data_IF_489879219626
#
_entry.id   IF_489879219626
#
_cell.length_a   1.000
_cell.length_b   1.000
_cell.length_c   1.000
_cell.angle_alpha   90.00
_cell.angle_beta   90.00
_cell.angle_gamma   90.00
#
_symmetry.space_group_name_H-M   'P 1'
#
loop_
_entity.id
_entity.type
_entity.pdbx_description
1 polymer ?
#
# COMPACT_ATOMS: atom_id res chain seq x y z
N UNK A 1 -21.15 38.04 23.36
CA UNK A 1 -22.05 38.58 22.26
C UNK A 1 -21.05 38.99 21.15
N UNK A 2 -20.96 37.71 20.32
CA UNK A 2 -19.74 38.19 18.96
C UNK A 2 -20.88 38.84 17.53
N UNK A 3 -20.90 40.06 17.51
CA UNK A 3 -21.11 40.44 16.15
C UNK A 3 -20.76 40.34 15.07
N UNK A 4 -21.34 39.28 14.99
CA UNK A 4 -21.85 38.77 12.99
C UNK A 4 -21.55 39.93 12.30
N UNK A 5 -20.26 40.49 11.89
CA UNK A 5 -20.32 41.94 10.97
C UNK A 5 -21.21 41.24 9.46
N UNK A 6 -21.77 42.11 9.48
CA UNK A 6 -22.59 41.30 7.79
C UNK A 6 -21.34 41.58 6.82
N UNK A 7 -20.91 40.60 6.17
CA UNK A 7 -20.45 40.74 4.87
C UNK A 7 -20.82 41.96 3.74
N UNK A 8 -20.24 42.39 3.23
CA UNK A 8 -21.17 43.47 2.06
C UNK A 8 -20.88 42.29 0.85
N UNK A 9 -22.13 43.13 -0.05
CA UNK A 9 -22.39 42.24 -1.18
C UNK A 9 -21.09 42.05 -2.19
N UNK A 10 -20.74 42.73 -1.82
CA UNK A 10 -19.20 42.69 -2.84
C UNK A 10 -17.98 41.27 -2.36
N UNK A 11 -18.32 41.65 -1.18
CA UNK A 11 -17.57 40.36 -0.14
C UNK A 11 -18.31 38.95 -0.73
N UNK A 12 -19.34 39.10 -0.19
CA UNK A 12 -20.21 37.70 -0.43
C UNK A 12 -19.91 37.31 -2.21
N UNK A 13 -20.20 38.54 -2.82
CA UNK A 13 -20.29 37.66 -4.70
C UNK A 13 -18.36 37.53 -4.51
N UNK A 14 -17.36 38.10 -4.21
CA UNK A 14 -16.23 37.73 -4.46
C UNK A 14 -15.67 36.53 -3.89
N UNK A 15 -16.33 35.91 -2.67
CA UNK A 15 -16.39 34.71 -1.92
C UNK A 15 -16.65 33.37 -2.80
N UNK A 16 -18.19 34.01 -3.67
CA UNK A 16 -18.78 33.23 -4.50
C UNK A 16 -17.79 33.05 -5.44
N UNK A 17 -17.41 34.03 -6.41
CA UNK A 17 -16.62 33.86 -7.58
C UNK A 17 -15.14 33.01 -7.14
N UNK A 18 -14.96 32.87 -6.12
CA UNK A 18 -13.52 32.31 -5.58
C UNK A 18 -14.07 30.79 -5.37
N UNK A 19 -15.30 30.56 -4.93
CA UNK A 19 -15.52 29.39 -4.78
C UNK A 19 -15.76 28.88 -6.08
N UNK A 20 -16.72 29.21 -6.79
CA UNK A 20 -16.64 28.88 -7.99
C UNK A 20 -15.24 29.02 -9.66
N UNK A 21 -14.11 29.50 -8.86
CA UNK A 21 -12.94 29.34 -9.67
C UNK A 21 -12.57 27.97 -9.76
N UNK A 22 -12.21 27.46 -10.90
CA UNK A 22 -11.65 25.58 -11.35
C UNK A 22 -10.94 25.47 -10.08
N UNK A 23 -10.13 24.86 -9.49
CA UNK A 23 -9.22 24.53 -8.80
C UNK A 23 -7.99 23.53 -9.99
N UNK A 24 -7.13 23.85 -9.48
CA UNK A 24 -6.17 23.12 -10.48
C UNK A 24 -4.80 23.08 -9.28
N UNK A 25 -3.94 22.34 -10.15
CA UNK A 25 -2.41 21.72 -9.85
C UNK A 25 -1.53 22.53 -10.03
N UNK A 26 -0.62 23.18 -9.26
CA UNK A 26 0.47 23.95 -10.14
C UNK A 26 1.65 22.70 -10.20
N UNK A 27 1.97 22.46 -11.22
CA UNK A 27 3.30 21.50 -11.14
C UNK A 27 4.49 21.90 -11.36
N UNK A 28 5.57 21.82 -10.41
CA UNK A 28 6.64 22.23 -10.53
C UNK A 28 7.60 21.49 -10.14
N UNK A 29 9.05 21.49 -10.40
CA UNK A 29 10.21 20.96 -10.25
C UNK A 29 9.55 19.89 -9.32
N UNK A 30 9.31 18.88 -9.81
CA UNK A 30 8.64 17.40 -9.33
C UNK A 30 7.75 17.67 -7.73
N UNK A 31 6.90 18.70 -7.42
CA UNK A 31 6.06 19.08 -6.94
C UNK A 31 5.02 19.81 -7.42
N UNK A 32 3.88 20.11 -6.50
CA UNK A 32 2.61 20.21 -6.94
C UNK A 32 2.17 20.97 -5.52
N UNK A 33 0.86 21.84 -5.70
CA UNK A 33 0.35 22.96 -4.70
C UNK A 33 -0.94 23.22 -4.96
N UNK A 34 -2.09 23.51 -4.60
CA UNK A 34 -3.60 24.04 -5.08
C UNK A 34 -3.31 25.00 -5.38
N UNK A 35 -4.45 25.44 -6.33
CA UNK A 35 -4.38 26.84 -6.89
C UNK A 35 -5.56 27.36 -7.42
N UNK A 36 -6.32 28.30 -7.19
CA UNK A 36 -7.10 28.37 -8.04
C UNK A 36 -7.26 29.29 -9.39
N UNK A 37 -7.60 28.64 -10.37
CA UNK A 37 -7.14 29.76 -11.61
C UNK A 37 -8.38 31.22 -11.90
N UNK A 38 -7.65 32.01 -12.18
CA UNK A 38 -8.79 33.21 -11.92
C UNK A 38 -9.21 33.30 -14.04
N UNK A 39 -10.02 34.13 -13.54
CA UNK A 39 -10.72 34.48 -15.06
C UNK A 39 -9.84 35.57 -15.60
N UNK A 40 -10.26 35.97 -17.04
CA UNK A 40 -9.47 36.95 -17.47
C UNK A 40 -10.22 38.50 -16.65
N UNK A 41 -11.85 38.41 -16.78
CA UNK A 41 -12.92 39.22 -16.41
C UNK A 41 -11.93 39.40 -14.71
N UNK A 42 -11.42 39.27 -14.36
CA UNK A 42 -11.21 39.27 -12.95
C UNK A 42 -10.07 40.61 -12.61
N UNK A 43 -9.35 40.25 -13.24
CA UNK A 43 -8.00 41.10 -13.28
C UNK A 43 -7.77 42.33 -14.51
N UNK A 44 -8.93 42.63 -15.36
CA UNK A 44 -8.16 43.81 -16.13
C UNK A 44 -7.51 43.44 -17.05
N UNK A 45 -6.57 43.06 -17.46
CA UNK A 45 -5.58 42.69 -18.09
C UNK A 45 -5.57 41.37 -18.57
N UNK A 46 -5.25 41.24 -20.20
CA UNK A 46 -4.81 40.05 -20.97
C UNK A 46 -3.78 39.78 -20.98
N UNK A 47 -4.01 38.49 -20.83
CA UNK A 47 -2.28 37.72 -20.84
C UNK A 47 -1.97 37.57 -21.73
N UNK A 48 -0.73 36.90 -21.96
CA UNK A 48 -0.02 36.77 -22.89
C UNK A 48 -0.60 35.27 -23.26
N UNK A 49 -0.76 34.41 -24.85
CA UNK A 49 -0.75 33.47 -25.28
C UNK A 49 -0.43 32.33 -24.47
N UNK A 50 -1.04 31.39 -24.10
CA UNK A 50 -0.38 30.19 -23.36
C UNK A 50 0.08 30.36 -21.85
N UNK A 51 -0.31 31.78 -21.37
CA UNK A 51 -0.28 32.17 -19.71
C UNK A 51 -1.53 31.90 -19.08
N UNK A 52 -1.35 31.38 -17.53
CA UNK A 52 -2.90 31.45 -16.69
C UNK A 52 -2.28 32.39 -15.39
N UNK A 53 -2.94 32.93 -14.76
CA UNK A 53 -2.99 33.55 -13.33
C UNK A 53 -3.88 32.33 -12.77
N UNK A 54 -2.97 32.19 -11.25
CA UNK A 54 -3.48 31.68 -10.38
C UNK A 54 -3.40 31.82 -9.23
N UNK A 55 -4.24 31.85 -8.20
CA UNK A 55 -4.03 31.79 -7.06
C UNK A 55 -3.88 30.82 -5.74
N UNK A 56 -2.85 31.01 -5.26
CA UNK A 56 -2.01 29.74 -4.48
C UNK A 56 -2.71 29.68 -3.52
N UNK A 57 -3.65 28.34 -2.78
CA UNK A 57 -4.36 28.32 -1.60
C UNK A 57 -3.57 28.52 -0.40
N UNK A 58 -2.40 27.93 -0.49
CA UNK A 58 -1.45 27.95 0.88
C UNK A 58 -0.67 29.37 1.42
N UNK A 59 -1.05 30.49 0.46
CA UNK A 59 -0.32 31.79 0.75
C UNK A 59 -1.76 32.57 0.26
N UNK A 60 -2.14 32.76 -0.71
CA UNK A 60 -3.13 33.58 -1.32
C UNK A 60 -2.60 34.53 -2.56
N UNK A 61 -1.37 34.13 -2.66
CA UNK A 61 -0.41 34.95 -3.49
C UNK A 61 -1.26 34.72 -5.02
N UNK A 62 -0.99 35.61 -6.04
CA UNK A 62 -1.49 35.52 -7.58
C UNK A 62 0.20 35.63 -8.39
N UNK A 63 0.56 34.67 -9.15
CA UNK A 63 0.81 34.14 -10.30
C UNK A 63 0.65 33.84 -11.45
N UNK A 64 1.45 34.24 -12.45
CA UNK A 64 1.26 33.91 -13.62
C UNK A 64 2.30 32.71 -13.95
N UNK A 65 1.67 31.61 -14.66
CA UNK A 65 2.46 30.94 -15.27
C UNK A 65 2.32 30.13 -16.42
N UNK A 66 2.82 29.26 -17.00
CA UNK A 66 2.75 28.82 -18.07
C UNK A 66 1.39 27.88 -17.91
N UNK A 67 0.31 27.79 -19.19
CA UNK A 67 -0.40 26.74 -18.95
C UNK A 67 0.02 24.79 -18.85
N UNK A 68 1.16 25.06 -19.53
CA UNK A 68 1.70 23.47 -19.56
C UNK A 68 1.79 22.68 -17.91
N UNK A 69 1.93 23.83 -17.38
CA UNK A 69 2.26 23.63 -16.10
C UNK A 69 1.23 23.93 -14.91
N UNK A 70 0.19 24.24 -15.43
CA UNK A 70 -1.54 23.32 -14.80
C UNK A 70 -1.64 22.00 -15.03
N UNK A 71 -2.25 21.25 -14.32
CA UNK A 71 -3.25 20.30 -14.28
C UNK A 71 -4.34 20.59 -13.60
N UNK A 72 -5.69 19.91 -13.80
CA UNK A 72 -7.37 19.78 -13.41
C UNK A 72 -7.01 19.14 -12.09
N UNK A 73 -7.55 19.82 -11.21
CA UNK A 73 -7.69 19.11 -9.78
C UNK A 73 -9.29 18.79 -9.97
N UNK A 74 -9.60 17.82 -9.05
CA UNK A 74 -10.45 17.18 -8.51
C UNK A 74 -11.54 18.16 -7.52
N UNK A 75 -12.93 18.09 -7.61
CA UNK A 75 -13.59 19.26 -6.28
C UNK A 75 -13.21 18.76 -4.85
N UNK A 76 -13.58 19.22 -4.14
CA UNK A 76 -13.15 18.86 -2.41
C UNK A 76 -13.97 17.33 -2.15
N UNK A 77 -15.41 17.53 -2.68
CA UNK A 77 -15.75 15.91 -2.27
C UNK A 77 -14.72 14.39 -3.12
N UNK A 78 -14.26 14.62 -3.85
CA UNK A 78 -13.46 14.10 -4.53
C UNK A 78 -11.55 13.27 -3.24
N UNK A 79 -11.82 14.43 -2.43
CA UNK A 79 -10.34 14.24 -2.01
C UNK A 79 -9.91 12.98 -1.36
N UNK A 80 -11.11 12.23 -0.56
CA UNK A 80 -10.56 10.71 0.11
C UNK A 80 -11.80 9.78 -0.90
N UNK A 81 -12.22 9.99 -2.29
CA UNK A 81 -12.81 9.11 -2.98
C UNK A 81 -12.01 7.85 -3.09
N UNK A 82 -13.11 6.45 -2.88
CA UNK A 82 -12.42 5.38 -2.35
C UNK A 82 -11.59 4.44 -3.96
N UNK A 83 -12.19 4.86 -4.87
CA UNK A 83 -11.59 4.62 -6.02
C UNK A 83 -11.04 5.91 -7.31
N UNK A 84 -9.80 5.74 -6.85
CA UNK A 84 -9.05 6.36 -7.84
C UNK A 84 -9.86 6.37 -9.57
N UNK A 85 -10.04 5.73 -10.07
CA UNK A 85 -10.83 5.21 -11.34
C UNK A 85 -12.33 6.09 -11.71
N UNK A 86 -12.66 6.49 -10.60
CA UNK A 86 -14.25 7.42 -10.54
C UNK A 86 -13.49 8.80 -10.23
N UNK A 87 -12.18 9.27 -9.98
CA UNK A 87 -11.81 10.73 -10.46
C UNK A 87 -11.97 11.71 -11.58
N UNK A 88 -12.81 12.35 -11.42
CA UNK A 88 -13.28 13.39 -12.80
C UNK A 88 -11.66 13.49 -13.54
N UNK A 89 -11.05 14.06 -12.97
CA UNK A 89 -9.39 14.43 -13.97
C UNK A 89 -8.42 13.16 -13.22
N UNK A 90 -8.11 12.01 -14.23
CA UNK A 90 -7.31 11.35 -13.58
C UNK A 90 -5.70 11.82 -14.00
N UNK A 91 -4.80 12.38 -12.87
CA UNK A 91 -3.70 12.64 -12.83
C UNK A 91 -2.79 12.43 -11.88
N UNK A 92 -1.25 12.76 -11.63
CA UNK A 92 -0.48 11.92 -11.40
C UNK A 92 -0.94 12.91 -9.77
N UNK A 93 -1.26 14.27 -9.71
CA UNK A 93 -1.07 15.01 -8.90
C UNK A 93 -2.07 14.69 -8.01
N UNK A 94 -3.60 14.26 -8.43
CA UNK A 94 -4.59 14.28 -8.27
C UNK A 94 -4.66 12.96 -7.63
N UNK A 95 -4.00 12.01 -7.83
CA UNK A 95 -3.96 10.33 -7.47
C UNK A 95 -3.48 10.24 -6.16
N UNK A 96 -1.91 11.59 -6.25
CA UNK A 96 -0.93 11.70 -4.88
C UNK A 96 -1.87 12.37 -4.16
N UNK A 97 -2.22 13.55 -4.17
CA UNK A 97 -3.34 13.95 -3.25
C UNK A 97 -4.30 13.59 -2.72
N UNK A 98 -5.29 12.74 -3.66
CA UNK A 98 -6.40 11.46 -3.03
C UNK A 98 -5.71 10.70 -1.72
N UNK A 99 -4.61 9.51 -2.03
CA UNK A 99 -3.62 8.81 -1.14
C UNK A 99 -3.34 9.55 -0.02
N UNK A 100 -2.71 10.95 -0.21
CA UNK A 100 -2.08 11.40 1.17
C UNK A 100 -3.31 12.22 2.03
N UNK A 101 -4.53 12.56 1.55
CA UNK A 101 -5.66 12.68 1.97
C UNK A 101 -6.23 11.57 2.94
N UNK A 102 -6.24 10.56 1.90
CA UNK A 102 -6.72 9.13 3.02
C UNK A 102 -5.91 8.65 3.70
N UNK A 103 -4.85 8.37 3.36
CA UNK A 103 -3.68 8.17 4.19
C UNK A 103 -3.63 9.24 5.64
N UNK A 104 -3.83 10.15 5.77
CA UNK A 104 -3.51 11.20 6.72
C UNK A 104 -4.82 11.10 7.76
N UNK A 105 -5.94 10.29 7.28
CA UNK A 105 -7.18 9.42 8.01
C UNK A 105 -7.26 7.95 8.42
N UNK A 106 -5.56 7.39 7.99
CA UNK A 106 -5.34 5.79 8.40
C UNK A 106 -5.98 5.27 7.40
N UNK A 107 -6.57 5.67 6.43
CA UNK A 107 -6.99 4.96 4.91
C UNK A 107 -6.21 4.61 4.25
N UNK A 108 -5.16 3.51 4.33
CA UNK A 108 -4.17 2.88 3.66
C UNK A 108 -4.46 2.30 2.24
N UNK A 109 -5.58 1.76 2.17
CA UNK A 109 -6.18 1.01 1.32
C UNK A 109 -6.94 1.79 0.42
N UNK A 110 -7.00 1.87 -0.94
CA UNK A 110 -8.03 2.72 -2.24
C UNK A 110 -7.98 1.63 -3.23
N UNK A 111 -8.89 1.60 -3.88
CA UNK A 111 -9.28 1.11 -5.01
C UNK A 111 -9.09 2.04 -6.16
N UNK A 112 -8.11 1.25 -7.66
CA UNK A 112 -7.59 1.94 -8.63
C UNK A 112 -8.20 1.11 -9.74
N UNK A 113 -10.15 1.04 -10.07
CA UNK A 113 -10.28 0.03 -10.59
C UNK A 113 -10.01 -1.64 -10.37
N UNK A 114 -9.57 -2.72 -10.64
CA UNK A 114 -9.81 -4.20 -10.68
C UNK A 114 -8.87 -3.58 -10.01
N UNK A 115 -7.43 -2.88 -9.84
CA UNK A 115 -6.39 -3.16 -8.65
C UNK A 115 -7.05 -2.23 -7.29
N UNK A 116 -5.99 -2.53 -6.36
CA UNK A 116 -5.92 -1.72 -5.15
C UNK A 116 -4.61 -1.24 -4.72
N UNK A 117 -4.27 -0.11 -4.50
CA UNK A 117 -3.27 0.53 -4.13
C UNK A 117 -3.21 0.33 -2.57
N UNK A 118 -2.24 -0.61 -2.03
CA UNK A 118 -1.94 0.30 -0.54
C UNK A 118 -0.61 0.39 -0.06
N UNK A 119 -0.90 1.45 0.83
CA UNK A 119 0.34 2.37 1.38
C UNK A 119 1.04 2.00 2.49
N UNK A 120 1.97 1.22 2.85
CA UNK A 120 2.63 0.77 3.98
C UNK A 120 2.88 1.50 5.30
N UNK A 121 2.35 1.34 6.24
CA UNK A 121 1.71 2.38 7.22
C UNK A 121 3.24 2.61 8.16
N UNK A 122 3.65 3.07 8.76
CA UNK A 122 4.89 3.79 9.12
C UNK A 122 4.49 3.08 10.95
N UNK A 123 3.52 2.92 11.26
CA UNK A 123 3.09 2.13 12.30
C UNK A 123 1.79 1.33 12.64
N UNK A 124 1.90 0.43 13.15
CA UNK A 124 1.03 -0.89 12.92
C UNK A 124 -0.82 0.04 12.87
N UNK A 125 -1.69 -0.59 12.24
CA UNK A 125 -3.21 -0.35 12.66
C UNK A 125 -3.90 -1.19 13.36
N UNK A 126 -4.95 -0.95 13.60
CA UNK A 126 -5.34 -2.09 14.01
C UNK A 126 -7.08 -1.82 13.49
N UNK A 127 -6.71 -2.35 12.21
CA UNK A 127 -7.42 -3.09 11.36
C UNK A 127 -7.70 -4.63 10.52
N UNK A 128 -7.00 -5.18 10.89
CA UNK A 128 -7.05 -6.53 11.11
C UNK A 128 -7.47 -7.44 11.41
N UNK A 129 -8.38 -7.35 12.83
CA UNK A 129 -8.65 -8.17 13.61
C UNK A 129 -9.47 -9.55 12.93
N UNK A 130 -10.02 -10.21 14.00
CA UNK A 130 -10.72 -11.09 13.60
C UNK A 130 -12.48 -10.67 13.66
N UNK A 131 -12.67 -9.89 14.03
CA UNK A 131 -13.75 -8.55 14.26
C UNK A 131 -14.00 -8.25 12.94
N UNK A 132 -12.94 -7.59 12.25
CA UNK A 132 -12.60 -6.93 11.23
C UNK A 132 -12.90 -8.05 9.91
N UNK A 133 -12.19 -9.27 10.01
CA UNK A 133 -12.54 -10.67 9.24
C UNK A 133 -14.54 -10.50 8.85
N UNK A 134 -14.97 -10.85 9.95
CA UNK A 134 -16.47 -10.98 10.10
C UNK A 134 -17.37 -9.88 9.74
N UNK A 135 -16.48 -8.41 9.38
CA UNK A 135 -17.55 -7.25 8.58
C UNK A 135 -17.06 -7.19 7.46
N UNK A 136 -16.51 -8.12 6.43
CA UNK A 136 -16.36 -8.52 5.27
C UNK A 136 -17.14 -9.72 5.00
N UNK A 137 -16.70 -10.87 5.64
CA UNK A 137 -17.31 -11.94 5.50
C UNK A 137 -18.81 -11.88 4.64
N UNK A 138 -18.55 -12.54 3.09
CA UNK A 138 -19.82 -12.79 2.58
C UNK A 138 -20.42 -11.36 1.91
N UNK A 139 -19.25 -10.36 2.05
CA UNK A 139 -19.98 -8.75 1.27
C UNK A 139 -19.45 -9.25 -0.27
N UNK A 140 -20.37 -8.48 -0.83
CA UNK A 140 -20.26 -8.17 -2.46
C UNK A 140 -19.45 -7.14 -2.65
N UNK A 141 -18.40 -7.05 -3.60
CA UNK A 141 -17.21 -6.24 -3.61
C UNK A 141 -17.58 -4.47 -3.64
N UNK A 142 -19.19 -4.15 -4.41
CA UNK A 142 -19.97 -2.72 -4.48
C UNK A 142 -20.54 -2.48 -2.65
N UNK A 143 -20.31 -3.24 -1.75
CA UNK A 143 -20.52 -3.16 -0.43
C UNK A 143 -19.32 -2.83 0.28
N UNK A 144 -18.07 -3.36 0.16
CA UNK A 144 -17.00 -3.59 1.03
C UNK A 144 -15.84 -2.02 0.68
N UNK A 145 -15.59 -1.09 1.66
CA UNK A 145 -15.17 -0.47 1.59
C UNK A 145 -13.37 -0.73 1.11
N UNK A 146 -12.70 0.16 0.50
CA UNK A 146 -11.12 -0.33 0.18
C UNK A 146 -10.51 -0.98 1.53
N UNK A 147 -10.03 -2.25 1.46
CA UNK A 147 -9.21 -3.14 2.40
C UNK A 147 -8.69 -4.21 1.63
N UNK A 148 -7.74 -4.42 2.35
CA UNK A 148 -6.94 -6.16 1.82
C UNK A 148 -7.79 -7.42 1.96
N UNK A 149 -8.97 -6.97 2.92
CA UNK A 149 -10.08 -8.51 3.17
C UNK A 149 -10.39 -8.08 1.72
N UNK A 150 -11.02 -6.95 1.34
CA UNK A 150 -11.94 -6.69 0.32
C UNK A 150 -11.31 -8.00 -0.84
N UNK A 151 -10.19 -7.63 -1.22
CA UNK A 151 -9.93 -8.39 -2.77
C UNK A 151 -10.07 -9.70 -2.53
N UNK A 152 -9.18 -10.39 -1.17
CA UNK A 152 -9.55 -11.69 -0.81
C UNK A 152 -11.32 -11.95 -0.63
N UNK A 153 -12.10 -11.39 -0.28
CA UNK A 153 -13.67 -11.95 0.23
C UNK A 153 -13.77 -11.86 -1.60
N UNK A 154 -13.80 -10.61 -2.30
CA UNK A 154 -14.29 -10.64 -4.22
C UNK A 154 -13.63 -11.98 -4.73
N UNK A 155 -11.90 -11.89 -4.45
CA UNK A 155 -11.70 -12.96 -5.05
C UNK A 155 -12.82 -14.39 -4.58
N UNK A 156 -12.46 -14.90 -3.66
CA UNK A 156 -13.39 -16.10 -2.60
C UNK A 156 -14.73 -15.97 -3.60
N UNK A 157 -15.18 -14.59 -3.62
CA UNK A 157 -16.98 -15.05 -3.87
C UNK A 157 -16.83 -15.30 -5.45
N UNK A 158 -15.88 -14.91 -6.50
CA UNK A 158 -15.37 -15.45 -7.43
C UNK A 158 -15.27 -16.50 -7.83
N UNK A 159 -14.64 -16.98 -7.17
CA UNK A 159 -14.23 -18.54 -7.08
C UNK A 159 -15.29 -19.18 -6.99
N UNK A 160 -16.13 -19.46 -5.74
CA UNK A 160 -17.17 -19.89 -5.23
C UNK A 160 -18.29 -19.77 -6.64
N UNK A 161 -18.33 -18.47 -7.39
CA UNK A 161 -19.71 -18.59 -8.34
C UNK A 161 -19.37 -18.73 -9.48
N UNK A 162 -18.27 -18.80 -9.73
CA UNK A 162 -17.66 -18.85 -11.23
C UNK A 162 -17.10 -20.06 -11.69
N UNK A 163 -16.99 -21.04 -10.33
CA UNK A 163 -15.64 -22.29 -10.98
C UNK A 163 -14.62 -21.87 -11.28
N UNK A 164 -13.78 -20.80 -11.22
CA UNK A 164 -12.77 -20.31 -11.96
C UNK A 164 -11.50 -19.86 -10.72
N UNK A 165 -10.73 -20.28 -11.43
CA UNK A 165 -9.67 -20.12 -10.67
C UNK A 165 -8.89 -18.44 -10.79
N UNK A 166 -9.03 -17.74 -9.09
CA UNK A 166 -8.60 -16.53 -9.26
C UNK A 166 -7.22 -16.42 -8.55
N UNK A 167 -6.74 -15.08 -9.02
CA UNK A 167 -5.16 -15.19 -8.59
C UNK A 167 -4.82 -13.62 -8.19
N UNK A 168 -4.72 -13.30 -7.10
CA UNK A 168 -4.22 -11.92 -6.53
C UNK A 168 -2.25 -11.81 -6.42
N UNK A 169 -2.20 -11.22 -6.98
CA UNK A 169 -0.86 -10.51 -7.49
C UNK A 169 -0.23 -9.43 -6.46
N UNK A 170 0.76 -9.67 -6.02
CA UNK A 170 1.61 -8.09 -4.81
C UNK A 170 2.57 -7.76 -5.87
N UNK A 171 2.71 -6.47 -6.24
CA UNK A 171 2.74 -5.96 -6.88
C UNK A 171 3.87 -4.36 -5.94
N UNK A 172 5.16 -4.35 -5.87
CA UNK A 172 5.85 -2.94 -4.86
C UNK A 172 6.81 -3.16 -4.82
N UNK A 173 7.64 -2.28 -4.53
CA UNK A 173 9.53 -2.19 -4.32
C UNK A 173 9.63 -2.83 -2.86
N UNK A 174 10.58 -3.23 -2.56
CA UNK A 174 11.12 -3.82 -1.61
C UNK A 174 10.91 -2.82 0.01
N UNK A 175 10.29 -3.66 0.72
CA UNK A 175 9.51 -2.59 1.79
C UNK A 175 8.36 -2.02 2.07
N UNK A 176 7.72 -2.45 0.71
CA UNK A 176 6.31 -1.83 0.74
C UNK A 176 4.88 -2.55 0.77
N UNK A 177 5.26 -3.70 2.00
CA UNK A 177 4.24 -4.29 2.54
C UNK A 177 3.98 -5.69 1.96
N UNK A 178 4.01 -5.96 0.53
CA UNK A 178 3.67 -7.56 -0.49
C UNK A 178 3.61 -8.53 0.64
N UNK A 179 4.38 -8.83 1.63
CA UNK A 179 4.19 -9.90 2.52
C UNK A 179 3.18 -10.44 3.54
N UNK A 180 3.27 -8.70 3.84
CA UNK A 180 2.34 -8.26 5.37
C UNK A 180 0.95 -8.60 4.98
N UNK A 181 0.96 -7.95 3.24
CA UNK A 181 -0.70 -8.25 2.81
C UNK A 181 -1.02 -9.51 2.23
N UNK A 182 -0.30 -9.74 1.98
CA UNK A 182 -0.13 -11.62 1.64
C UNK A 182 -0.49 -12.32 2.60
N UNK A 183 -0.19 -12.49 4.15
CA UNK A 183 -0.25 -12.88 5.09
C UNK A 183 -1.68 -12.32 5.63
N UNK A 184 -2.24 -11.08 5.47
CA UNK A 184 -3.94 -10.69 5.87
C UNK A 184 -4.48 -11.53 5.51
N UNK A 185 -4.27 -11.36 3.75
CA UNK A 185 -5.49 -12.37 2.93
C UNK A 185 -5.19 -13.80 3.29
N UNK A 186 -4.00 -14.38 3.69
CA UNK A 186 -4.07 -15.85 3.48
C UNK A 186 -5.00 -15.97 5.00
N UNK A 187 -4.82 -15.79 6.14
CA UNK A 187 -5.61 -15.40 7.47
C UNK A 187 -6.97 -14.96 7.17
N UNK A 188 -6.99 -13.70 6.45
CA UNK A 188 -8.50 -13.70 6.11
C UNK A 188 -9.21 -15.16 5.30
N UNK A 189 -8.82 -15.63 4.47
CA UNK A 189 -9.02 -16.90 3.39
C UNK A 189 -9.45 -18.24 4.49
N UNK A 190 -8.42 -18.21 5.45
CA UNK A 190 -8.61 -19.31 6.37
C UNK A 190 -9.98 -19.46 7.54
N UNK A 191 -9.93 -17.92 8.03
CA UNK A 191 -10.89 -17.87 8.78
C UNK A 191 -12.04 -17.57 7.84
N UNK A 192 -12.41 -17.03 6.96
CA UNK A 192 -13.51 -17.25 6.02
C UNK A 192 -14.16 -18.59 5.57
N UNK A 193 -13.45 -19.03 4.92
CA UNK A 193 -13.54 -20.47 3.94
C UNK A 193 -13.88 -21.36 5.10
N UNK A 194 -13.03 -21.11 6.12
CA UNK A 194 -12.28 -22.66 7.11
C UNK A 194 -11.76 -23.66 6.44
N UNK A 195 -11.02 -24.39 7.07
CA UNK A 195 -10.29 -25.77 6.60
C UNK A 195 -10.57 -26.87 6.71
N UNK A 196 -10.52 -27.87 5.72
CA UNK A 196 -11.21 -29.10 5.82
C UNK A 196 -10.54 -29.82 7.04
N UNK A 197 -8.98 -29.86 6.90
CA UNK A 197 -8.18 -30.47 7.45
C UNK A 197 -7.55 -29.44 9.04
N UNK A 198 -7.79 -30.42 10.12
CA UNK A 198 -7.53 -29.37 11.49
C UNK A 198 -6.00 -29.80 11.55
N UNK A 199 -5.17 -29.80 10.48
CA UNK A 199 -3.50 -29.91 10.64
C UNK A 199 -3.17 -28.96 9.65
N UNK A 200 -4.45 -28.44 9.10
CA UNK A 200 -4.02 -27.16 8.13
C UNK A 200 -4.64 -25.72 8.91
N UNK A 201 -4.21 -26.02 10.34
CA UNK A 201 -4.15 -24.35 11.23
C UNK A 201 -3.46 -23.37 10.60
N UNK A 202 -4.05 -22.22 10.61
CA UNK A 202 -3.87 -21.03 10.11
C UNK A 202 -2.07 -20.75 10.74
N UNK A 203 -2.00 -21.28 12.19
CA UNK A 203 -0.60 -21.51 12.43
C UNK A 203 0.15 -22.51 11.99
N UNK A 204 -0.25 -23.72 11.36
CA UNK A 204 0.18 -24.85 11.02
C UNK A 204 0.60 -25.00 9.39
N UNK A 205 -0.26 -24.04 8.89
CA UNK A 205 -0.49 -23.78 7.24
C UNK A 205 0.77 -23.58 6.78
N UNK A 206 1.00 -22.47 7.69
CA UNK A 206 1.49 -21.38 7.52
C UNK A 206 3.42 -21.68 7.55
N UNK A 207 4.02 -22.50 6.75
CA UNK A 207 5.36 -22.77 6.76
C UNK A 207 6.04 -21.89 6.59
N UNK A 208 5.69 -20.40 6.36
CA UNK A 208 6.42 -19.03 6.31
C UNK A 208 7.63 -18.84 7.11
N UNK A 209 7.71 -19.22 8.32
CA UNK A 209 8.88 -19.00 9.30
C UNK A 209 10.01 -19.66 8.43
N UNK A 210 9.71 -20.81 8.31
CA UNK A 210 11.03 -21.85 7.72
C UNK A 210 11.12 -21.18 6.26
N UNK A 211 10.28 -20.80 5.01
CA UNK A 211 10.31 -20.32 4.11
C UNK A 211 11.43 -19.01 4.02
N UNK A 212 11.25 -17.94 4.84
CA UNK A 212 11.53 -17.00 5.35
C UNK A 212 13.14 -17.19 5.76
N UNK A 213 13.31 -18.19 6.89
CA UNK A 213 14.38 -18.53 7.09
C UNK A 213 15.51 -18.46 6.54
N UNK A 214 15.29 -19.07 5.42
CA UNK A 214 16.17 -20.07 4.21
C UNK A 214 15.69 -18.78 2.67
N UNK A 215 14.75 -18.03 2.74
CA UNK A 215 14.71 -17.53 1.25
C UNK A 215 14.45 -15.15 1.95
N UNK A 216 14.82 -15.14 3.06
CA UNK A 216 15.10 -13.54 3.22
C UNK A 216 16.48 -13.37 4.16
N UNK A 217 16.79 -12.21 3.66
CA UNK A 217 17.83 -11.42 4.10
C UNK A 217 17.61 -10.22 4.61
N UNK A 218 18.38 -9.03 5.56
CA UNK A 218 18.03 -8.30 5.84
C UNK A 218 19.02 -7.47 4.61
N UNK A 219 18.53 -6.17 4.43
CA UNK A 219 19.08 -5.35 3.42
C UNK A 219 18.84 -4.21 4.01
N UNK A 220 19.76 -2.94 3.19
CA UNK A 220 19.94 -1.51 3.63
C UNK A 220 18.06 -1.14 3.61
N UNK A 221 17.71 -1.46 2.93
CA UNK A 221 15.77 -0.94 2.88
C UNK A 221 15.35 -1.58 3.40
N UNK A 222 15.22 -3.18 3.64
CA UNK A 222 14.29 -3.66 4.35
C UNK A 222 14.75 -5.06 5.22
N UNK A 223 14.68 -5.04 6.26
CA UNK A 223 15.05 -5.34 7.44
C UNK A 223 14.56 -7.14 7.62
N UNK A 224 13.20 -7.39 6.46
CA UNK A 224 12.76 -8.94 5.98
C UNK A 224 13.01 -9.26 4.69
N UNK A 225 13.77 -8.49 3.67
CA UNK A 225 13.86 -8.30 2.03
C UNK A 225 13.74 -10.25 1.54
N UNK A 226 13.00 -10.50 0.72
CA UNK A 226 12.35 -11.80 0.16
C UNK A 226 13.02 -11.85 -0.84
N UNK A 227 13.89 -12.93 -0.83
CA UNK A 227 14.76 -13.13 -2.58
C UNK A 227 14.23 -13.84 -2.71
N UNK A 228 12.93 -14.29 -2.68
CA UNK A 228 12.24 -15.06 -3.68
C UNK A 228 10.74 -14.91 -3.73
N UNK A 229 10.83 -15.62 -5.25
CA UNK A 229 9.32 -15.13 -5.41
C UNK A 229 8.48 -16.57 -5.53
N UNK A 230 7.27 -16.53 -5.14
CA UNK A 230 6.55 -17.66 -4.33
C UNK A 230 5.21 -17.14 -5.51
N UNK A 231 4.67 -18.54 -5.92
CA UNK A 231 3.44 -18.48 -5.68
C UNK A 231 2.90 -19.66 -4.89
N UNK A 232 1.70 -19.20 -4.08
CA UNK A 232 1.06 -20.07 -2.90
C UNK A 232 -0.19 -20.24 -3.44
N UNK A 233 -0.66 -21.28 -3.66
CA UNK A 233 -1.87 -21.82 -3.97
C UNK A 233 -2.84 -22.47 -2.70
N UNK A 234 -4.30 -22.17 -2.68
CA UNK A 234 -4.80 -22.77 -1.76
C UNK A 234 -5.79 -23.25 -2.89
N UNK A 235 -6.46 -24.66 -2.71
CA UNK A 235 -7.32 -25.14 -3.30
C UNK A 235 -8.62 -25.65 -2.52
N UNK A 236 -9.95 -25.07 -2.94
CA UNK A 236 -10.76 -25.10 -1.87
C UNK A 236 -11.53 -26.67 -2.78
N UNK A 237 -12.47 -26.99 -1.44
CA UNK A 237 -13.08 -28.23 -1.76
C UNK A 237 -14.97 -27.54 -2.31
N UNK A 238 -15.49 -28.77 -2.42
CA UNK A 238 -16.86 -28.34 -2.90
C UNK A 238 -17.73 -27.06 -2.30
N UNK A 239 -17.62 -27.88 -0.90
CA UNK A 239 -18.18 -26.76 -0.23
C UNK A 239 -17.79 -25.10 -0.12
N UNK A 240 -16.08 -24.74 -0.51
CA UNK A 240 -16.09 -24.09 -0.75
C UNK A 240 -15.11 -23.66 0.64
N UNK A 241 -14.29 -24.65 1.63
CA UNK A 241 -13.33 -24.63 2.33
C UNK A 241 -11.96 -25.23 1.69
N UNK A 242 -10.75 -24.63 2.40
CA UNK A 242 -9.87 -24.89 2.18
C UNK A 242 -9.34 -26.44 2.51
N UNK A 243 -9.25 -27.04 1.26
CA UNK A 243 -8.74 -28.06 1.60
C UNK A 243 -7.06 -28.77 1.42
N UNK A 244 -6.42 -28.29 0.26
CA UNK A 244 -4.63 -27.85 0.67
C UNK A 244 -4.23 -26.70 0.39
N UNK A 245 -2.84 -26.87 0.57
CA UNK A 245 -2.09 -25.55 -0.02
C UNK A 245 -0.79 -26.13 -0.43
N UNK A 246 -0.53 -25.39 -1.09
CA UNK A 246 0.97 -25.94 -2.15
C UNK A 246 1.73 -24.50 -1.82
N UNK A 247 3.32 -24.51 -2.41
CA UNK A 247 4.07 -23.20 -2.12
C UNK A 247 5.49 -23.92 -3.59
N UNK A 248 5.35 -23.07 -4.48
CA UNK A 248 5.96 -23.15 -5.44
C UNK A 248 7.05 -21.99 -5.57
N UNK A 249 8.70 -21.92 -5.65
CA UNK A 249 9.49 -21.17 -5.21
C UNK A 249 9.80 -21.01 -6.81
N UNK A 250 10.08 -19.83 -7.75
CA UNK A 250 9.99 -19.50 -9.15
C UNK A 250 11.53 -19.06 -9.07
N UNK A 251 11.87 -17.97 -8.61
CA UNK A 251 13.05 -17.12 -8.76
C UNK A 251 13.69 -17.14 -7.73
N UNK A 252 15.39 -17.60 -7.74
CA UNK A 252 15.73 -17.31 -6.69
C UNK A 252 16.82 -16.01 -7.20
N UNK A 253 17.54 -15.05 -5.98
CA UNK A 253 17.81 -13.65 -7.26
C UNK A 253 19.69 -14.75 -6.75
N UNK A 254 20.00 -14.82 -7.45
CA UNK A 254 21.22 -15.79 -7.72
C UNK A 254 22.68 -15.07 -7.47
N UNK A 255 22.21 -13.77 -7.27
CA UNK A 255 23.59 -12.20 -7.72
C UNK A 255 23.84 -12.75 -5.61
N UNK A 256 22.78 -12.44 -5.07
CA UNK A 256 22.68 -12.29 -3.74
C UNK A 256 23.35 -13.60 -2.95
N UNK A 257 23.18 -14.52 -3.73
CA UNK A 257 24.01 -16.00 -2.65
C UNK A 257 25.63 -15.94 -2.96
N UNK A 258 25.58 -15.38 -4.08
CA UNK A 258 27.56 -15.51 -4.59
C UNK A 258 28.44 -13.93 -4.27
N UNK A 259 27.60 -12.85 -4.54
CA UNK A 259 28.12 -11.60 -4.43
C UNK A 259 27.34 -10.75 -3.79
N UNK A 260 27.48 -10.60 -2.17
CA UNK A 260 26.68 -9.47 -1.04
C UNK A 260 27.24 -7.84 -1.28
N UNK A 261 26.07 -6.94 -1.55
CA UNK A 261 26.82 -5.82 -1.21
C UNK A 261 27.39 -5.90 0.14
N UNK A 262 28.22 -5.03 -0.19
CA UNK A 262 29.24 -4.73 1.27
C UNK A 262 28.46 -4.22 2.42
N UNK A 263 28.22 -4.99 3.57
CA UNK A 263 27.24 -4.54 5.08
C UNK A 263 26.20 -5.24 5.20
N UNK A 264 25.76 -6.06 4.17
CA UNK A 264 24.59 -6.75 4.10
C UNK A 264 24.53 -8.36 4.29
N UNK A 265 23.99 -8.52 5.51
CA UNK A 265 24.39 -10.11 5.76
C UNK A 265 23.65 -11.07 4.94
N UNK A 266 23.81 -12.45 4.83
CA UNK A 266 23.52 -13.47 4.33
C UNK A 266 21.85 -14.00 5.04
N UNK A 267 21.82 -15.46 4.27
CA UNK A 267 20.74 -15.30 4.76
C UNK A 267 20.15 -15.51 6.31
N UNK A 268 18.58 -15.07 6.37
CA UNK A 268 18.36 -15.22 8.33
C UNK A 268 18.98 -16.75 8.68
N UNK A 269 18.43 -17.65 8.25
CA UNK A 269 18.82 -19.10 8.16
C UNK A 269 20.37 -19.39 9.24
N UNK A 270 21.18 -18.69 8.50
CA UNK A 270 22.88 -18.57 8.62
C UNK A 270 22.69 -18.32 10.40
N UNK A 271 22.17 -17.31 10.67
CA UNK A 271 22.51 -16.33 11.74
C UNK A 271 21.23 -16.99 12.85
N UNK A 272 19.76 -17.73 12.83
CA UNK A 272 19.34 -18.65 13.18
C UNK A 272 20.27 -19.44 13.66
N UNK A 273 21.17 -20.35 13.37
CA UNK A 273 21.31 -21.49 13.23
C UNK A 273 22.12 -21.50 14.36
N UNK A 274 23.56 -20.71 13.79
CA UNK A 274 24.08 -20.05 14.89
C UNK A 274 23.64 -19.81 16.29
N UNK A 275 22.91 -19.12 16.41
CA UNK A 275 21.92 -18.62 17.77
C UNK A 275 21.24 -19.21 18.41
N UNK A 276 20.48 -20.24 17.81
CA UNK A 276 19.72 -21.49 18.11
C UNK A 276 20.14 -23.19 18.37
N UNK A 277 21.81 -23.21 17.97
CA UNK A 277 22.03 -24.67 18.15
C UNK A 277 22.35 -24.65 19.35
N UNK A 278 22.54 -25.84 19.68
CA UNK A 278 22.79 -26.46 21.01
C UNK A 278 24.24 -26.73 20.81
N UNK A 279 25.28 -26.90 22.19
CA UNK A 279 26.60 -27.80 22.19
C UNK A 279 26.63 -28.48 21.32
N UNK A 280 25.95 -29.74 21.21
CA UNK A 280 26.03 -30.80 20.31
C UNK A 280 26.05 -30.54 19.21
N UNK A 281 25.28 -29.58 18.57
CA UNK A 281 25.18 -29.36 17.35
C UNK A 281 26.31 -28.60 16.54
N UNK A 282 26.66 -27.41 17.73
CA UNK A 282 27.69 -26.75 17.45
C UNK A 282 28.86 -27.44 17.10
N UNK A 283 28.95 -28.49 17.99
CA UNK A 283 30.35 -28.95 18.00
C UNK A 283 30.46 -30.48 16.75
N UNK A 284 29.32 -30.75 16.60
CA UNK A 284 29.26 -31.77 15.15
C UNK A 284 29.30 -31.18 13.94
N UNK A 285 28.79 -29.81 13.88
CA UNK A 285 28.67 -28.93 12.85
C UNK A 285 29.91 -28.62 12.31
N UNK A 286 30.77 -28.37 13.45
CA UNK A 286 31.68 -27.15 13.58
C UNK A 286 31.44 -25.60 13.38
N UNK A 287 30.30 -24.84 14.29
CA UNK A 287 29.66 -23.75 13.46
C UNK A 287 30.61 -23.05 14.59
N UNK A 288 30.91 -23.23 15.42
CA UNK A 288 32.18 -21.98 16.66
C UNK A 288 32.94 -21.61 15.66
N UNK A 289 33.64 -21.92 14.39
CA UNK A 289 34.69 -21.72 13.41
C UNK A 289 33.96 -20.60 12.69
N UNK A 290 32.72 -20.81 12.41
CA UNK A 290 31.69 -19.87 11.68
C UNK A 290 31.58 -18.43 12.31
N UNK A 291 31.72 -18.69 13.42
CA UNK A 291 31.46 -16.86 14.32
C UNK A 291 32.55 -16.58 14.17
N UNK A 292 33.45 -16.18 13.65
CA UNK A 292 34.47 -15.62 14.07
C UNK A 292 34.49 -14.96 12.52
N UNK A 293 33.99 -15.67 11.78
CA UNK A 293 34.15 -15.02 9.99
C UNK A 293 33.06 -14.25 9.94
N UNK A 294 32.14 -14.01 10.27
CA UNK A 294 30.55 -13.07 10.86
C UNK A 294 30.97 -12.04 11.20
N UNK A 295 30.95 -10.57 10.89
CA UNK A 295 31.38 -9.81 11.30
C UNK A 295 29.49 -9.08 11.32
N UNK A 296 28.85 -10.11 12.53
CA UNK A 296 27.42 -9.73 12.78
C UNK A 296 27.04 -9.32 14.21
N UNK A 297 27.16 -7.88 14.23
CA UNK A 297 27.12 -7.15 15.25
C UNK A 297 25.77 -7.76 16.09
N UNK A 298 25.76 -8.15 17.07
CA UNK A 298 24.73 -8.90 17.88
C UNK A 298 23.99 -8.11 18.92
N UNK A 299 23.91 -6.79 18.50
CA UNK A 299 23.41 -5.51 19.35
C UNK A 299 21.74 -5.31 19.24
N UNK A 300 21.70 -5.96 18.88
CA UNK A 300 19.94 -6.06 18.41
C UNK A 300 19.90 -7.01 18.82
N UNK A 301 19.26 -7.07 20.49
CA UNK A 301 18.45 -7.75 21.18
C UNK A 301 17.04 -6.91 21.41
N UNK A 302 16.22 -7.46 20.90
CA UNK A 302 14.60 -6.60 20.57
C UNK A 302 13.62 -6.97 19.77
#
# INVERSE_FOLDING_TARGET
MLILQARSEEQVAAARAWLDAERVWLVHRGGFCAARQLRETDSGEALPEGRVRLKLEHNGDVIEVDEDDVEKANPPPFDRCEDLAQLRYLNESSVLHTLRQRYGSNLIHTYAGAAMVVINPTSPLAIYSEKVIQMFKGCKLEDMPPHIYSAAQASYRDLLATRRDQSIVFLGRSGAGKTTNFRHILHYLALAAGVTNKVLTVENXMPYQRIEAFGNSRTVMNTNATXLHQIFSLDFDHSGQIASASVQVRILQKNSSGSRPEGEPNYHIFYQLLSGADNDLQDHWALTTCLSQTSYDTTTKE
#
